data_IF_681109880881
#
_entry.id   IF_681109880881
#
_cell.length_a   1.000
_cell.length_b   1.000
_cell.length_c   1.000
_cell.angle_alpha   90.00
_cell.angle_beta   90.00
_cell.angle_gamma   90.00
#
_symmetry.space_group_name_H-M   'P 1'
#
loop_
_entity.id
_entity.type
_entity.pdbx_description
1 polymer ?
#
# COMPACT_ATOMS: atom_id res chain seq x y z
N UNK A 1 -19.26 20.26 -1.49
CA UNK A 1 -19.41 18.59 -1.21
C UNK A 1 -21.01 18.68 -1.11
N UNK A 2 -21.74 17.61 -0.85
CA UNK A 2 -22.55 17.51 -0.18
C UNK A 2 -22.24 16.85 0.85
N UNK A 3 -23.28 17.85 1.79
CA UNK A 3 -23.16 17.48 3.37
C UNK A 3 -24.14 16.64 3.81
N UNK A 4 -25.75 16.37 3.14
CA UNK A 4 -26.64 15.46 3.19
C UNK A 4 -26.46 14.05 2.61
N UNK A 5 -25.30 13.95 1.48
CA UNK A 5 -25.63 12.31 1.47
C UNK A 5 -24.09 12.01 2.65
N UNK A 6 -23.65 12.38 3.23
CA UNK A 6 -23.02 12.15 4.54
C UNK A 6 -23.94 11.46 5.17
N UNK A 7 -25.17 12.36 5.64
CA UNK A 7 -26.11 11.86 6.65
C UNK A 7 -26.77 11.12 5.73
N UNK A 8 -26.79 10.41 4.45
CA UNK A 8 -27.70 8.88 4.59
C UNK A 8 -26.33 7.76 4.36
N UNK A 9 -25.76 7.79 4.79
CA UNK A 9 -24.71 6.67 4.65
C UNK A 9 -24.39 5.63 5.93
N UNK A 10 -25.23 4.54 5.27
CA UNK A 10 -24.95 3.47 6.62
C UNK A 10 -23.61 3.26 6.53
N UNK A 11 -24.01 2.83 7.84
CA UNK A 11 -22.42 1.23 7.91
C UNK A 11 -22.24 0.54 7.05
N UNK A 12 -23.00 0.07 6.68
CA UNK A 12 -23.51 -1.16 5.76
C UNK A 12 -22.79 -0.66 4.26
N UNK A 13 -23.27 0.42 3.87
CA UNK A 13 -22.89 1.37 2.93
C UNK A 13 -21.38 1.70 2.72
N UNK A 14 -20.70 1.81 3.83
CA UNK A 14 -19.29 1.92 4.09
C UNK A 14 -18.15 0.83 4.08
N UNK A 15 -19.20 0.26 4.76
CA UNK A 15 -18.28 -1.48 4.51
C UNK A 15 -18.15 -2.09 2.63
N UNK A 16 -19.25 -2.49 2.48
CA UNK A 16 -19.67 -2.38 0.88
C UNK A 16 -18.85 -1.44 0.17
N UNK A 17 -19.07 -0.12 0.65
CA UNK A 17 -17.48 0.72 -0.41
C UNK A 17 -16.17 0.19 -0.16
N UNK A 18 -16.09 -0.09 0.95
CA UNK A 18 -14.73 0.04 1.12
C UNK A 18 -14.29 -1.83 0.76
N UNK A 19 -15.00 -2.96 0.97
CA UNK A 19 -15.27 -3.95 0.01
C UNK A 19 -14.85 -4.26 -1.54
N UNK A 20 -15.70 -3.26 -1.66
CA UNK A 20 -15.54 -2.93 -3.37
C UNK A 20 -14.46 -2.15 -3.62
N UNK A 21 -13.76 -1.14 -3.46
CA UNK A 21 -12.27 -0.51 -3.14
C UNK A 21 -11.54 -1.27 -3.41
N UNK A 22 -11.72 -2.37 -2.04
CA UNK A 22 -10.26 -2.81 -2.08
C UNK A 22 -10.53 -4.34 -3.14
N UNK A 23 -11.50 -4.68 -4.12
CA UNK A 23 -11.56 -5.54 -4.81
C UNK A 23 -11.07 -5.37 -5.86
N UNK A 24 -11.56 -4.23 -6.02
CA UNK A 24 -11.39 -3.63 -7.76
C UNK A 24 -9.52 -3.57 -7.39
N UNK A 25 -8.69 -2.56 -6.37
CA UNK A 25 -7.39 -3.04 -6.21
C UNK A 25 -7.10 -4.35 -6.03
N UNK A 26 -7.45 -5.27 -5.45
CA UNK A 26 -6.70 -6.52 -5.49
C UNK A 26 -6.97 -7.48 -6.80
N UNK A 27 -7.79 -6.66 -7.95
CA UNK A 27 -7.52 -7.38 -9.09
C UNK A 27 -6.42 -6.65 -9.68
N UNK A 28 -6.09 -5.54 -9.77
CA UNK A 28 -5.25 -4.60 -10.39
C UNK A 28 -4.08 -4.71 -10.10
N UNK A 29 -3.52 -4.73 -8.93
CA UNK A 29 -2.11 -4.51 -8.49
C UNK A 29 -1.18 -5.98 -8.46
N UNK A 30 -1.94 -7.24 -9.10
CA UNK A 30 -0.85 -7.87 -9.14
C UNK A 30 -0.41 -8.17 -10.13
N UNK A 31 -1.19 -7.67 -11.18
CA UNK A 31 -0.06 -7.45 -12.93
C UNK A 31 0.41 -6.50 -12.75
N UNK A 32 0.00 -5.71 -12.11
CA UNK A 32 1.45 -4.47 -11.91
C UNK A 32 2.55 -4.33 -11.29
N UNK A 33 2.21 -5.54 -10.57
CA UNK A 33 3.10 -5.47 -9.50
C UNK A 33 4.38 -6.72 -10.24
N UNK A 34 3.92 -7.91 -10.54
CA UNK A 34 4.74 -8.48 -11.76
C UNK A 34 5.38 -7.73 -12.51
N UNK A 35 4.38 -6.61 -13.20
CA UNK A 35 5.40 -5.79 -14.25
C UNK A 35 6.67 -4.99 -13.57
N UNK A 36 6.51 -4.89 -12.62
CA UNK A 36 7.34 -3.80 -11.17
C UNK A 36 8.35 -4.88 -11.17
N UNK A 37 8.24 -5.55 -10.86
CA UNK A 37 9.54 -6.73 -10.96
C UNK A 37 10.05 -7.15 -11.58
N UNK A 38 9.54 -7.62 -13.02
CA UNK A 38 10.16 -7.71 -14.33
C UNK A 38 11.21 -6.11 -14.61
N UNK A 39 10.96 -4.75 -14.25
CA UNK A 39 11.08 -3.28 -14.59
C UNK A 39 12.33 -3.76 -13.59
N UNK A 40 12.79 -4.16 -12.41
CA UNK A 40 13.29 -4.16 -11.09
C UNK A 40 14.50 -4.97 -11.59
N UNK A 41 14.08 -6.58 -11.95
CA UNK A 41 15.12 -7.56 -12.52
C UNK A 41 15.91 -7.33 -13.49
N UNK A 42 15.01 -6.05 -14.63
CA UNK A 42 15.96 -5.34 -15.96
C UNK A 42 17.36 -4.23 -15.31
N UNK A 43 16.30 -3.47 -14.22
CA UNK A 43 17.18 -2.77 -13.57
C UNK A 43 18.11 -3.40 -12.84
N UNK A 44 18.61 -4.48 -12.33
CA UNK A 44 19.67 -4.88 -11.43
C UNK A 44 20.32 -5.49 -12.93
N UNK A 45 20.30 -6.43 -13.56
CA UNK A 45 21.00 -6.60 -14.86
C UNK A 45 21.52 -5.61 -15.68
N UNK A 46 21.07 -4.73 -15.60
CA UNK A 46 21.51 -3.47 -16.40
C UNK A 46 22.92 -3.20 -15.31
N UNK A 47 22.68 -2.68 -14.07
CA UNK A 47 23.77 -1.89 -13.00
C UNK A 47 24.44 -2.64 -12.98
N UNK A 48 24.25 -4.23 -12.84
CA UNK A 48 25.55 -5.40 -13.11
C UNK A 48 25.87 -5.14 -13.83
N UNK A 49 25.67 -4.66 -15.44
CA UNK A 49 26.67 -4.94 -16.63
C UNK A 49 27.36 -3.21 -16.32
N UNK A 50 26.75 -2.31 -16.28
CA UNK A 50 27.94 -1.21 -16.10
C UNK A 50 28.55 -1.31 -15.04
N UNK A 51 28.37 -2.18 -14.05
CA UNK A 51 29.45 -2.06 -12.83
C UNK A 51 30.70 -2.82 -13.15
N UNK A 52 30.26 -3.74 -14.21
CA UNK A 52 31.37 -4.74 -14.69
C UNK A 52 32.26 -4.06 -16.00
N UNK A 53 31.46 -3.05 -16.87
CA UNK A 53 32.29 -2.61 -17.64
C UNK A 53 33.02 -1.47 -16.70
N UNK A 54 32.64 -0.39 -16.20
CA UNK A 54 33.62 0.24 -15.65
C UNK A 54 34.35 -0.15 -14.81
N UNK A 55 34.62 -1.32 -13.65
CA UNK A 55 35.73 -2.31 -13.51
C UNK A 55 36.59 -2.80 -13.90
N UNK A 56 36.47 -3.11 -15.26
CA UNK A 56 37.17 -3.19 -16.47
C UNK A 56 37.99 -2.52 -16.81
N UNK A 57 37.47 -1.10 -17.49
CA UNK A 57 37.94 -0.19 -17.70
C UNK A 57 38.89 0.72 -16.65
N UNK A 58 38.75 0.36 -15.33
CA UNK A 58 39.30 0.68 -14.09
C UNK A 58 40.62 -0.21 -14.04
N UNK A 59 40.23 -1.55 -14.26
CA UNK A 59 41.93 -2.50 -14.08
C UNK A 59 42.62 -2.63 -15.01
N UNK A 60 42.12 -2.26 -16.83
CA UNK A 60 42.70 -1.86 -17.80
C UNK A 60 44.04 -0.77 -17.71
N UNK A 61 43.78 -0.26 -16.94
CA UNK A 61 44.40 1.19 -16.56
C UNK A 61 44.55 1.97 -17.70
N UNK A 62 42.97 2.15 -18.43
CA UNK A 62 42.68 2.86 -19.31
C UNK A 62 43.50 4.15 -19.63
N UNK A 63 44.23 4.63 -20.39
CA UNK A 63 44.24 5.74 -20.17
C UNK A 63 43.77 6.97 -21.22
N UNK A 64 42.17 6.24 -21.53
CA UNK A 64 41.18 7.24 -21.86
C UNK A 64 40.66 7.55 -20.44
N UNK A 65 40.59 8.39 -19.75
CA UNK A 65 39.93 9.33 -18.68
C UNK A 65 38.27 9.61 -19.30
N UNK A 66 38.45 10.25 -20.28
CA UNK A 66 37.12 10.46 -20.75
C UNK A 66 36.08 9.16 -21.11
N UNK A 67 36.33 7.40 -21.33
CA UNK A 67 35.54 6.67 -20.91
C UNK A 67 35.15 6.40 -19.90
N UNK A 68 36.13 6.45 -19.38
CA UNK A 68 36.33 5.72 -17.50
C UNK A 68 35.25 6.42 -16.98
N UNK A 69 35.35 7.98 -17.10
CA UNK A 69 34.25 9.04 -16.60
C UNK A 69 32.94 8.72 -17.30
N UNK A 70 32.77 8.30 -18.84
CA UNK A 70 31.23 7.94 -19.10
C UNK A 70 30.73 6.75 -18.85
N UNK A 71 31.80 5.69 -18.33
CA UNK A 71 31.48 4.14 -17.54
C UNK A 71 30.90 4.69 -16.24
N UNK A 72 31.57 5.64 -15.47
CA UNK A 72 31.28 5.78 -14.56
C UNK A 72 30.03 6.13 -14.41
N UNK A 73 29.34 7.43 -15.03
CA UNK A 73 28.57 7.96 -15.28
C UNK A 73 27.18 6.93 -15.09
N UNK A 74 27.49 6.41 -16.13
CA UNK A 74 26.71 5.24 -16.49
C UNK A 74 26.38 4.26 -15.70
N UNK A 75 26.84 3.51 -14.86
CA UNK A 75 27.12 2.84 -13.73
C UNK A 75 26.10 4.15 -12.57
N UNK A 76 26.17 5.02 -12.53
CA UNK A 76 25.43 6.25 -11.10
C UNK A 76 24.42 6.38 -11.98
N UNK A 77 24.27 6.49 -13.21
CA UNK A 77 22.01 6.14 -13.70
C UNK A 77 21.37 5.39 -13.75
N UNK A 78 22.83 4.14 -13.83
CA UNK A 78 21.80 2.97 -13.56
C UNK A 78 21.48 2.16 -12.39
N UNK A 79 22.67 2.69 -11.09
CA UNK A 79 22.16 2.39 -9.95
C UNK A 79 21.14 3.53 -9.45
N UNK A 80 20.46 4.82 -10.26
CA UNK A 80 19.94 5.43 -9.43
C UNK A 80 18.41 4.74 -10.07
N UNK A 81 18.12 4.07 -11.36
CA UNK A 81 17.37 3.89 -11.97
C UNK A 81 17.02 2.35 -11.23
N UNK A 82 18.39 1.95 -10.65
CA UNK A 82 17.75 0.52 -9.65
C UNK A 82 16.84 0.69 -8.51
N UNK A 83 17.41 1.92 -7.94
CA UNK A 83 17.15 2.45 -6.68
C UNK A 83 15.63 2.62 -6.36
N UNK A 84 15.40 3.63 -7.62
CA UNK A 84 14.14 3.84 -7.51
C UNK A 84 12.86 2.77 -7.77
N UNK A 85 13.38 1.80 -8.81
CA UNK A 85 12.72 0.37 -9.22
C UNK A 85 12.24 -0.20 -8.06
N UNK A 86 13.30 -0.41 -7.20
CA UNK A 86 13.56 -0.88 -6.17
C UNK A 86 12.11 -0.62 -4.53
N UNK A 87 12.03 0.60 -4.85
CA UNK A 87 11.55 1.69 -3.65
C UNK A 87 10.09 1.67 -4.36
N UNK A 88 9.89 1.71 -5.73
CA UNK A 88 8.13 1.63 -6.32
C UNK A 88 8.07 -0.01 -5.93
N UNK A 89 8.78 -1.13 -6.10
CA UNK A 89 8.01 -2.16 -6.65
C UNK A 89 7.99 -3.00 -4.43
N UNK A 90 8.79 -2.28 -3.81
CA UNK A 90 8.69 -2.13 -2.00
C UNK A 90 7.28 -1.65 -2.20
N UNK A 91 6.97 -0.40 -2.39
CA UNK A 91 5.57 0.50 -2.26
C UNK A 91 4.53 -0.60 -2.76
N UNK A 92 4.45 -1.18 -3.84
CA UNK A 92 3.47 -1.52 -4.40
C UNK A 92 3.27 -3.11 -3.80
N UNK A 93 4.15 -3.69 -3.42
CA UNK A 93 4.27 -5.04 -2.55
C UNK A 93 3.55 -4.77 -1.21
N UNK A 94 3.83 -3.53 -0.02
CA UNK A 94 2.99 -2.98 0.88
C UNK A 94 1.73 -2.41 0.37
N UNK A 95 1.43 -2.30 -0.27
CA UNK A 95 -0.25 -1.49 -1.03
C UNK A 95 -0.64 -2.98 -1.37
N UNK A 96 -0.07 -4.24 -2.27
CA UNK A 96 -0.86 -5.20 -2.24
C UNK A 96 -1.19 -6.17 -1.13
N UNK A 97 0.19 -6.29 0.09
CA UNK A 97 -0.21 -7.04 1.25
C UNK A 97 -1.32 -5.70 1.99
N UNK A 98 -1.44 -4.79 1.90
CA UNK A 98 -2.41 -4.06 2.99
C UNK A 98 -3.75 -3.89 2.44
N UNK A 99 -3.82 -4.58 1.09
CA UNK A 99 -5.20 -4.67 0.23
C UNK A 99 -5.53 -6.12 0.47
N UNK A 100 -4.56 -7.11 0.64
CA UNK A 100 -5.03 -8.11 1.16
C UNK A 100 -5.88 -8.35 2.66
N UNK A 101 -5.01 -7.96 3.41
CA UNK A 101 -5.11 -8.00 4.74
C UNK A 101 -6.56 -7.13 5.19
N UNK A 102 -6.69 -5.98 4.23
CA UNK A 102 -7.98 -4.99 4.18
C UNK A 102 -9.06 -6.00 3.78
N UNK A 103 -9.34 -6.85 2.92
CA UNK A 103 -10.35 -7.55 2.35
C UNK A 103 -10.37 -9.14 3.13
N UNK A 104 -9.26 -9.42 4.05
CA UNK A 104 -9.27 -10.23 4.66
C UNK A 104 -10.37 -9.60 6.04
N UNK A 105 -9.87 -8.91 7.08
CA UNK A 105 -10.54 -7.94 7.97
C UNK A 105 -11.98 -7.73 7.66
N UNK A 106 -12.54 -6.92 6.64
CA UNK A 106 -14.08 -6.36 6.51
C UNK A 106 -14.34 -7.66 5.62
N UNK A 107 -14.11 -8.53 5.20
CA UNK A 107 -14.88 -9.95 4.54
C UNK A 107 -15.57 -10.88 5.73
N UNK A 108 -14.85 -10.86 6.97
CA UNK A 108 -14.89 -11.73 8.33
C UNK A 108 -16.15 -11.02 8.88
N UNK A 109 -17.02 -11.99 9.13
CA UNK A 109 -18.75 -11.45 9.38
C UNK A 109 -18.65 -12.14 11.16
N UNK A 110 -17.29 -12.08 11.53
CA UNK A 110 -17.43 -12.85 13.12
C UNK A 110 -16.27 -11.36 13.82
N UNK A 111 -15.90 -10.43 12.60
CA UNK A 111 -15.31 -9.82 13.14
C UNK A 111 -16.26 -8.31 14.97
N UNK A 112 -15.26 -7.76 15.08
CA UNK A 112 -15.88 -6.66 15.84
C UNK A 112 -16.77 -5.40 15.14
N UNK A 113 -16.13 -5.20 14.09
CA UNK A 113 -17.25 -4.16 12.95
C UNK A 113 -18.48 -4.84 13.20
N UNK A 114 -19.04 -5.78 12.87
CA UNK A 114 -20.67 -6.14 12.81
C UNK A 114 -21.12 -6.51 13.74
N UNK A 115 -20.65 -6.18 15.71
CA UNK A 115 -21.54 -5.63 16.20
C UNK A 115 -21.51 -4.16 16.31
N UNK A 116 -20.95 -3.36 15.41
CA UNK A 116 -21.44 -1.96 14.93
C UNK A 116 -22.14 -1.90 14.29
N UNK A 117 -22.40 -2.78 13.17
CA UNK A 117 -23.73 -2.94 12.07
C UNK A 117 -25.06 -3.23 12.97
N UNK A 118 -24.69 -4.65 14.05
CA UNK A 118 -25.99 -4.64 14.62
C UNK A 118 -26.52 -3.12 15.78
N UNK A 119 -25.45 -3.09 15.91
CA UNK A 119 -26.08 -1.77 16.73
C UNK A 119 -26.45 -0.54 15.75
N UNK A 120 -26.34 -0.68 15.16
CA UNK A 120 -26.76 0.58 13.62
C UNK A 120 -27.87 0.32 13.64
N UNK A 121 -28.30 -1.03 12.78
CA UNK A 121 -29.52 -1.59 12.52
C UNK A 121 -30.79 -1.47 13.96
N UNK A 122 -30.31 -1.58 15.07
CA UNK A 122 -31.00 -1.92 16.41
C UNK A 122 -31.77 -0.37 16.46
N UNK A 123 -30.73 0.65 16.47
CA UNK A 123 -30.75 2.34 16.47
C UNK A 123 -31.73 2.63 15.17
N UNK A 124 -31.84 2.08 14.09
CA UNK A 124 -32.62 2.31 13.10
C UNK A 124 -33.96 1.40 13.19
N UNK A 125 -33.97 0.52 13.42
CA UNK A 125 -35.61 -0.30 14.24
C UNK A 125 -36.11 0.20 15.34
N UNK A 126 -35.52 1.75 15.62
CA UNK A 126 -36.34 2.50 16.99
C UNK A 126 -35.30 1.73 18.58
N UNK A 127 -34.76 0.94 18.60
CA UNK A 127 -34.35 0.51 19.70
C UNK A 127 -33.18 1.50 20.07
N UNK A 128 -33.15 1.44 21.83
CA UNK A 128 -31.84 2.33 22.29
C UNK A 128 -30.71 2.03 22.22
N UNK A 129 -29.81 3.22 21.67
CA UNK A 129 -28.40 2.38 21.07
C UNK A 129 -27.94 2.26 22.62
N UNK A 130 -26.98 0.97 22.50
CA UNK A 130 -26.42 0.12 23.72
C UNK A 130 -24.68 0.91 23.56
N UNK A 131 -24.93 2.52 23.91
CA UNK A 131 -23.60 2.61 24.69
C UNK A 131 -23.33 2.12 26.00
N UNK A 132 -21.79 1.18 25.55
CA UNK A 132 -20.71 1.11 26.69
C UNK A 132 -20.42 2.21 27.59
N UNK A 133 -21.98 2.84 28.51
CA UNK A 133 -21.31 4.13 29.47
C UNK A 133 -20.21 3.48 30.25
N UNK A 134 -19.17 3.98 30.41
CA UNK A 134 -18.18 3.74 31.32
C UNK A 134 -19.06 4.71 32.54
N UNK A 135 -19.41 4.03 33.42
CA UNK A 135 -20.06 4.33 35.19
C UNK A 135 -18.69 5.30 34.97
N UNK A 136 -18.64 6.65 34.78
CA UNK A 136 -17.66 7.46 36.04
C UNK A 136 -18.57 7.27 37.34
N UNK A 137 -17.80 6.06 37.52
CA UNK A 137 -17.66 6.93 39.38
C UNK A 137 -17.25 7.65 39.89
N UNK A 138 -18.45 8.79 39.66
CA UNK A 138 -17.97 10.04 40.19
C UNK A 138 -19.38 10.41 41.08
N UNK A 139 -18.96 10.12 42.72
CA UNK A 139 -20.24 10.70 43.26
C UNK A 139 -20.54 11.84 43.60
N UNK A 140 -21.20 11.84 44.13
CA UNK A 140 -22.02 13.02 45.34
C UNK A 140 -23.86 13.12 45.23
N UNK A 141 -23.99 12.58 46.23
CA UNK A 141 -24.83 12.96 47.18
C UNK A 141 -26.55 13.99 46.45
N UNK A 142 -27.76 13.45 46.64
CA UNK A 142 -28.39 14.20 47.66
C UNK A 142 -29.07 13.40 48.55
#
# INVERSE_FOLDING_TARGET
MQTEALVALTPDDLVRMILKKQRDLAKALPDLLKSREEELSRAYQLTKEARMAYKNLQEEASTNEEATTAAELLYNEREEFRRRSESRTHQLRNANANVQSTLMYWSDEERPWTSLLEAAHRVAEGHPPTFASKQLDGGQQA
#
